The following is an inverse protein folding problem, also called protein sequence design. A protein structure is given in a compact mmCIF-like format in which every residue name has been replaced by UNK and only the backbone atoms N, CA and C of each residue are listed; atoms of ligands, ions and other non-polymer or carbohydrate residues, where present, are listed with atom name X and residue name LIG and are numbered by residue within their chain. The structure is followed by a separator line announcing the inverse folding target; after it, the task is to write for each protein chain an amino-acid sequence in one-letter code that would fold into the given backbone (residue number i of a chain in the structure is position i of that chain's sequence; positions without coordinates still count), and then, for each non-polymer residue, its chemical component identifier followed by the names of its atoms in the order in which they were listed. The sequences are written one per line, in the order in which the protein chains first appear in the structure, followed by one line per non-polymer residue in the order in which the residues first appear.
data_IF_937864642098
#
_entry.id   IF_937864642098
#
_cell.length_a   1.000
_cell.length_b   1.000
_cell.length_c   1.000
_cell.angle_alpha   90.00
_cell.angle_beta   90.00
_cell.angle_gamma   90.00
#
_symmetry.space_group_name_H-M   'P 1'
#
loop_
_entity.id
_entity.type
_entity.pdbx_description
1 polymer ?
#
# COMPACT_ATOMS: atom_id res chain seq x y z
N UNK A 1 -32.34 9.56 3.50
CA UNK A 1 -32.62 8.93 3.87
C UNK A 1 -32.66 7.26 2.54
N UNK A 2 -33.03 7.79 1.64
CA UNK A 2 -32.82 7.10 0.45
C UNK A 2 -31.63 6.30 0.20
N UNK A 3 -31.08 7.89 -0.08
CA UNK A 3 -29.21 7.26 -0.54
C UNK A 3 -28.43 6.30 0.73
N UNK A 4 -28.91 6.71 1.71
CA UNK A 4 -28.43 5.47 3.06
C UNK A 4 -28.36 4.49 2.48
N UNK A 5 -29.83 3.98 2.40
CA UNK A 5 -30.30 2.60 2.25
C UNK A 5 -29.30 2.20 1.34
N UNK A 6 -29.50 2.90 0.13
CA UNK A 6 -29.04 2.25 -1.46
C UNK A 6 -27.76 1.82 -1.09
N UNK A 7 -26.44 2.73 -0.45
CA UNK A 7 -25.26 2.24 0.07
C UNK A 7 -24.78 1.08 1.19
N UNK A 8 -25.85 0.83 2.35
CA UNK A 8 -26.22 -0.05 2.84
C UNK A 8 -26.20 -1.57 2.63
N UNK A 9 -27.61 -1.60 1.41
CA UNK A 9 -27.38 -2.58 0.81
C UNK A 9 -26.28 -3.19 -0.67
N UNK A 10 -25.82 -2.26 -1.18
CA UNK A 10 -24.54 -2.52 -1.79
C UNK A 10 -22.97 -3.24 -0.78
N UNK A 11 -23.25 -2.75 0.58
CA UNK A 11 -22.13 -3.38 1.45
C UNK A 11 -22.50 -4.65 1.96
N UNK A 12 -23.77 -4.82 2.20
CA UNK A 12 -24.56 -6.05 2.36
C UNK A 12 -24.17 -6.92 1.45
N UNK A 13 -24.84 -6.77 -0.04
CA UNK A 13 -24.11 -7.12 -1.23
C UNK A 13 -22.97 -7.95 -1.72
N UNK A 14 -21.87 -6.98 -0.97
CA UNK A 14 -21.02 -7.35 -0.76
C UNK A 14 -19.91 -8.10 -0.09
N UNK A 15 -20.85 -8.45 1.15
CA UNK A 15 -20.33 -9.01 2.03
C UNK A 15 -19.49 -8.49 3.32
N UNK A 16 -19.45 -6.62 3.51
CA UNK A 16 -18.94 -5.76 3.96
C UNK A 16 -19.39 -5.64 5.42
N UNK A 17 -20.65 -5.86 4.88
CA UNK A 17 -21.71 -5.95 6.14
C UNK A 17 -22.80 -7.38 6.45
N UNK A 18 -23.67 -7.45 7.05
CA UNK A 18 -24.70 -8.37 7.57
C UNK A 18 -25.97 -7.96 8.67
N UNK A 19 -26.59 -8.63 8.06
CA UNK A 19 -28.27 -8.71 9.16
C UNK A 19 -27.97 -9.14 10.10
N UNK A 20 -27.79 -8.21 11.24
CA UNK A 20 -27.91 -9.12 12.85
C UNK A 20 -29.27 -8.81 13.60
N UNK A 21 -29.95 -8.20 13.07
CA UNK A 21 -31.61 -8.15 13.96
C UNK A 21 -32.12 -7.23 13.23
N UNK A 22 -33.63 -7.17 12.96
CA UNK A 22 -34.94 -6.50 12.78
C UNK A 22 -35.35 -6.42 14.14
N UNK A 23 -35.59 -5.27 13.89
CA UNK A 23 -36.82 -4.84 14.95
C UNK A 23 -37.95 -3.95 14.23
N UNK A 24 -39.18 -4.18 14.85
CA UNK A 24 -39.99 -3.21 14.18
C UNK A 24 -40.32 -2.18 15.24
N UNK A 25 -40.20 -0.98 14.70
CA UNK A 25 -40.66 0.00 15.29
C UNK A 25 -42.00 0.63 14.91
N UNK A 26 -42.74 0.48 15.06
CA UNK A 26 -44.58 1.08 14.78
C UNK A 26 -44.73 0.48 13.69
N UNK A 27 -45.14 1.08 12.67
CA UNK A 27 -44.79 0.85 11.54
C UNK A 27 -43.83 0.47 10.06
N UNK A 28 -42.70 0.68 11.26
CA UNK A 28 -41.30 0.44 10.54
C UNK A 28 -41.23 -0.80 10.75
N UNK A 29 -39.99 -1.67 9.89
CA UNK A 29 -39.07 -2.30 9.92
C UNK A 29 -37.54 -1.89 10.34
N UNK A 30 -36.96 -1.50 11.37
CA UNK A 30 -35.18 -1.34 10.96
C UNK A 30 -34.70 -2.31 11.19
N UNK A 31 -33.85 -2.29 9.86
CA UNK A 31 -32.51 -3.21 9.73
C UNK A 31 -31.47 -2.85 10.58
N UNK A 32 -30.58 -3.73 11.47
CA UNK A 32 -29.43 -3.62 12.29
C UNK A 32 -28.52 -4.52 11.40
N UNK A 33 -27.70 -3.85 11.39
CA UNK A 33 -26.45 -4.54 10.01
C UNK A 33 -25.28 -4.04 11.03
N UNK A 34 -24.39 -5.42 10.62
CA UNK A 34 -22.90 -5.19 11.54
C UNK A 34 -21.83 -5.37 11.17
N UNK A 35 -20.71 -4.80 10.89
CA UNK A 35 -19.29 -4.64 10.20
C UNK A 35 -19.51 -6.58 9.98
N UNK A 36 -19.17 -7.09 9.34
CA UNK A 36 -18.57 -8.45 8.90
C UNK A 36 -16.95 -8.95 9.70
N UNK A 37 -15.97 -7.31 9.72
CA UNK A 37 -14.65 -7.64 10.34
C UNK A 37 -14.48 -6.44 10.64
N UNK A 38 -13.50 -6.64 12.12
CA UNK A 38 -13.10 -5.13 12.34
C UNK A 38 -12.41 -4.27 11.48
N UNK A 39 -11.67 -4.24 10.60
CA UNK A 39 -10.96 -3.48 8.98
C UNK A 39 -11.08 -4.10 8.04
N UNK A 40 -11.22 -3.01 7.07
CA UNK A 40 -11.27 -4.18 5.57
C UNK A 40 -9.79 -3.64 4.93
N UNK A 41 -9.15 -3.94 4.08
CA UNK A 41 -7.92 -3.74 3.58
C UNK A 41 -8.67 -3.73 1.83
N UNK A 42 -8.27 -2.84 1.32
CA UNK A 42 -8.61 -2.53 -0.13
C UNK A 42 -7.81 -2.99 -0.82
N UNK A 43 -8.51 -4.29 -1.76
CA UNK A 43 -7.79 -5.49 -2.79
C UNK A 43 -6.43 -4.76 -3.49
N UNK A 44 -5.81 -5.04 -3.49
CA UNK A 44 -4.58 -3.95 -4.05
C UNK A 44 -4.84 -4.70 -5.89
N UNK A 45 -5.80 -5.69 -6.30
CA UNK A 45 -6.25 -5.76 -7.42
C UNK A 45 -7.39 -5.26 -8.14
N UNK A 46 -8.15 -3.97 -6.81
CA UNK A 46 -8.91 -3.40 -7.30
C UNK A 46 -8.54 -1.96 -7.63
N UNK A 47 -6.89 -1.41 -6.64
CA UNK A 47 -6.12 -0.71 -7.30
C UNK A 47 -5.68 -0.73 -8.39
N UNK A 48 -5.36 -1.68 -8.86
CA UNK A 48 -4.42 -1.91 -10.19
C UNK A 48 -5.26 -1.26 -11.72
N UNK A 49 -6.05 -1.43 -11.53
CA UNK A 49 -7.02 -1.04 -13.00
C UNK A 49 -7.02 0.96 -12.92
N UNK A 50 -6.32 1.31 -11.85
CA UNK A 50 -6.26 3.14 -11.76
C UNK A 50 -4.85 3.34 -11.42
N UNK A 51 -4.18 2.22 -11.01
CA UNK A 51 -2.67 2.74 -10.31
C UNK A 51 -1.68 2.86 -11.83
N UNK A 52 -1.33 3.94 -12.12
CA UNK A 52 -0.30 3.88 -13.17
C UNK A 52 0.97 2.93 -13.19
N UNK A 53 1.09 2.33 -14.05
CA UNK A 53 2.46 1.26 -14.22
C UNK A 53 3.68 1.79 -14.31
N UNK A 54 4.66 1.70 -14.07
CA UNK A 54 6.08 2.61 -13.22
C UNK A 54 6.86 2.34 -14.56
N UNK A 55 6.80 1.47 -15.15
CA UNK A 55 7.58 1.13 -16.40
C UNK A 55 7.32 1.75 -17.89
N UNK A 56 6.01 2.54 -17.67
CA UNK A 56 4.98 3.59 -18.46
C UNK A 56 5.63 4.72 -18.59
N UNK A 57 6.17 5.31 -16.78
CA UNK A 57 6.79 6.26 -16.42
C UNK A 57 7.66 6.98 -16.90
N UNK A 58 8.01 8.02 -17.95
CA UNK A 58 9.34 8.01 -18.52
C UNK A 58 10.28 9.01 -17.68
N UNK A 59 10.23 9.54 -16.72
CA UNK A 59 10.32 10.28 -15.44
C UNK A 59 10.32 9.63 -14.21
N UNK A 60 11.53 8.71 -13.86
CA UNK A 60 11.93 7.99 -12.53
C UNK A 60 12.32 9.09 -11.09
N UNK A 61 12.05 10.55 -11.55
CA UNK A 61 12.39 11.27 -10.53
C UNK A 61 11.22 11.97 -9.82
N UNK A 62 10.18 11.79 -10.34
CA UNK A 62 9.26 12.17 -10.54
C UNK A 62 7.87 11.81 -9.44
N UNK A 63 7.07 12.49 -8.43
CA UNK A 63 6.68 11.92 -7.63
C UNK A 63 5.26 10.97 -8.23
N UNK A 64 5.03 11.35 -9.46
CA UNK A 64 4.06 10.31 -10.00
C UNK A 64 4.47 8.56 -10.05
N UNK A 65 6.06 9.07 -10.95
CA UNK A 65 6.44 7.37 -10.37
C UNK A 65 6.82 6.65 -9.10
N UNK A 66 7.03 7.72 -7.92
CA UNK A 66 6.77 7.23 -6.82
C UNK A 66 5.40 6.49 -6.53
N UNK A 67 4.30 7.33 -6.69
CA UNK A 67 3.11 6.77 -6.85
C UNK A 67 2.94 5.39 -7.69
N UNK A 68 3.09 5.36 -8.64
CA UNK A 68 3.40 4.17 -9.26
C UNK A 68 3.90 2.64 -8.50
N UNK A 69 5.24 3.36 -8.01
CA UNK A 69 6.18 1.79 -7.59
C UNK A 69 5.08 1.97 -6.33
N UNK A 70 5.11 2.52 -5.22
CA UNK A 70 4.21 2.55 -4.49
C UNK A 70 3.45 1.44 -4.62
N UNK A 71 2.11 1.34 -5.56
CA UNK A 71 1.06 1.03 -6.40
C UNK A 71 1.36 -0.38 -6.27
N UNK A 72 2.45 -0.33 -7.73
CA UNK A 72 3.08 -1.90 -7.49
C UNK A 72 3.80 -2.69 -6.28
N UNK A 73 4.16 -1.83 -5.42
CA UNK A 73 4.91 -2.81 -3.77
C UNK A 73 3.27 -3.02 -3.50
N UNK A 74 2.40 -2.60 -3.10
CA UNK A 74 1.21 -2.83 -2.62
C UNK A 74 0.55 -4.04 -3.28
N UNK A 75 0.41 -3.98 -4.44
CA UNK A 75 -0.06 -5.35 -4.90
C UNK A 75 1.15 -6.63 -5.43
N UNK A 76 2.18 -6.30 -5.37
CA UNK A 76 3.12 -7.68 -5.12
C UNK A 76 3.42 -8.28 -3.38
N UNK A 77 3.34 -7.09 -2.70
CA UNK A 77 2.90 -8.08 -1.03
C UNK A 77 1.77 -8.59 -0.86
N UNK A 78 0.58 -7.67 -1.41
CA UNK A 78 -0.94 -8.30 -1.27
C UNK A 78 -0.62 -10.01 -1.95
N UNK A 79 -0.35 -10.08 -3.51
CA UNK A 79 -0.16 -11.41 -4.14
C UNK A 79 0.32 -12.48 -3.51
N UNK A 80 1.78 -11.80 -2.65
CA UNK A 80 2.90 -12.48 -2.15
C UNK A 80 2.18 -13.24 -0.38
N UNK A 81 1.40 -12.25 0.15
CA UNK A 81 0.60 -12.35 1.31
C UNK A 81 -0.34 -13.62 1.04
N UNK A 82 -1.44 -13.30 -0.01
CA UNK A 82 -2.33 -14.55 -0.61
C UNK A 82 -1.81 -16.10 -0.88
N UNK A 83 -0.53 -16.18 -1.52
CA UNK A 83 0.19 -16.65 -1.69
C UNK A 83 0.96 -17.84 -0.47
N UNK A 84 1.49 -16.93 0.50
CA UNK A 84 1.83 -17.33 1.67
C UNK A 84 0.60 -18.19 2.69
N UNK A 85 -0.24 -17.49 2.72
CA UNK A 85 -1.41 -18.00 3.24
C UNK A 85 -1.90 -19.15 2.86
N UNK A 86 -2.13 -19.68 1.38
CA UNK A 86 -2.67 -20.50 0.91
C UNK A 86 -1.32 -22.03 0.89
N UNK A 87 -0.52 -21.44 0.65
CA UNK A 87 0.90 -22.20 1.61
C UNK A 87 1.20 -22.76 2.97
N UNK A 88 0.40 -22.18 3.65
CA UNK A 88 0.27 -22.36 5.09
C UNK A 88 2.18 -21.72 5.63
N UNK A 89 2.75 -20.79 4.67
CA UNK A 89 3.84 -20.24 4.97
C UNK A 89 4.40 -19.06 5.49
N UNK A 90 5.36 -18.73 5.88
CA UNK A 90 5.83 -17.23 6.53
C UNK A 90 6.20 -16.44 5.44
N UNK A 91 5.75 -15.32 5.51
CA UNK A 91 6.35 -14.38 4.28
C UNK A 91 7.66 -13.59 4.67
N UNK A 92 8.74 -13.60 4.54
CA UNK A 92 9.73 -12.98 4.76
C UNK A 92 10.08 -11.63 3.86
N UNK A 93 9.87 -10.79 4.77
CA UNK A 93 9.75 -9.41 4.36
C UNK A 93 10.63 -8.19 5.51
N UNK A 94 11.39 -8.10 4.77
CA UNK A 94 12.38 -6.38 5.86
C UNK A 94 11.55 -5.09 5.10
N UNK A 95 11.57 -4.05 6.02
CA UNK A 95 11.19 -2.80 5.70
C UNK A 95 12.16 -1.79 6.85
N UNK A 96 12.31 -0.50 6.02
CA UNK A 96 13.19 0.66 6.89
C UNK A 96 12.17 1.51 6.39
N UNK A 97 11.66 2.03 7.86
CA UNK A 97 10.88 3.82 7.50
C UNK A 97 11.26 4.40 8.78
N UNK A 98 11.47 5.97 8.74
CA UNK A 98 11.80 6.74 9.15
C UNK A 98 11.60 8.14 8.61
N UNK A 99 12.06 9.19 9.39
CA UNK A 99 11.99 10.40 8.97
C UNK A 99 13.57 11.10 9.79
N UNK A 100 14.45 11.57 8.02
CA UNK A 100 14.70 12.64 8.20
C UNK A 100 15.58 14.01 8.25
N UNK A 101 15.89 14.76 8.81
CA UNK A 101 15.93 16.55 8.67
C UNK A 101 16.93 16.54 8.16
N UNK A 102 16.84 17.40 6.96
CA UNK A 102 18.07 17.92 6.87
C UNK A 102 18.19 19.57 6.65
N UNK A 103 19.40 19.83 7.14
CA UNK A 103 19.74 21.52 7.60
C UNK A 103 19.40 22.25 5.69
N UNK A 104 19.81 21.66 5.14
CA UNK A 104 20.25 22.37 3.50
C UNK A 104 19.21 21.51 3.04
N UNK A 105 19.48 22.14 1.14
CA UNK A 105 19.28 21.30 -0.13
C UNK A 105 20.70 20.50 -0.19
N UNK A 106 21.65 20.97 0.10
CA UNK A 106 23.09 20.30 -0.39
C UNK A 106 22.85 19.15 0.61
N UNK A 107 22.71 19.06 1.95
CA UNK A 107 22.55 18.21 2.57
C UNK A 107 22.16 16.89 2.14
N UNK A 108 20.59 17.41 1.74
CA UNK A 108 19.99 16.26 1.56
C UNK A 108 19.96 15.78 -0.18
N UNK A 109 20.58 16.17 -0.82
CA UNK A 109 21.21 16.07 -2.23
C UNK A 109 22.63 14.80 -1.91
N UNK A 110 23.27 15.29 -0.86
CA UNK A 110 24.92 14.15 -0.76
C UNK A 110 24.18 13.05 0.13
N UNK A 111 23.26 13.08 1.15
CA UNK A 111 22.59 12.50 2.03
C UNK A 111 21.96 11.39 0.78
N UNK A 112 21.44 11.38 -0.14
CA UNK A 112 20.65 10.92 -1.47
C UNK A 112 22.09 10.18 -2.29
N UNK A 113 23.05 10.61 -2.49
CA UNK A 113 23.87 10.52 -3.10
C UNK A 113 25.04 9.06 -2.09
N UNK A 114 24.68 9.36 -1.15
CA UNK A 114 25.79 8.35 0.17
C UNK A 114 24.73 6.82 -0.14
N UNK A 115 23.70 7.35 -0.12
CA UNK A 115 22.56 6.35 -0.34
C UNK A 115 22.52 5.43 -1.10
N UNK A 116 22.35 5.81 -2.17
CA UNK A 116 22.96 5.62 -4.02
C UNK A 116 23.74 4.46 -3.56
N UNK A 117 24.89 5.32 -3.48
CA UNK A 117 26.21 4.31 -3.69
C UNK A 117 26.65 3.45 -2.47
N UNK A 118 26.09 3.46 -1.47
CA UNK A 118 25.74 2.45 -0.24
C UNK A 118 24.92 1.22 -0.96
N UNK A 119 23.46 1.47 -1.53
CA UNK A 119 23.11 0.51 -1.76
C UNK A 119 22.90 -0.34 -2.78
N UNK A 120 24.13 0.61 -4.29
CA UNK A 120 24.88 -0.07 -5.11
C UNK A 120 25.79 -0.94 -4.83
N UNK A 121 26.82 -0.65 -4.09
CA UNK A 121 27.94 -1.43 -2.95
C UNK A 121 27.12 -2.63 -2.46
N UNK A 122 26.07 -2.49 -1.60
CA UNK A 122 25.30 -3.81 -1.18
C UNK A 122 24.76 -4.72 -2.27
N UNK A 123 24.26 -4.35 -3.23
CA UNK A 123 23.82 -5.10 -4.63
C UNK A 123 25.05 -5.50 -5.28
N UNK A 124 26.27 -4.81 -5.40
CA UNK A 124 26.94 -5.94 -6.11
C UNK A 124 28.07 -7.11 -5.17
N UNK A 125 27.69 -6.83 -3.79
CA UNK A 125 28.33 -7.74 -2.95
C UNK A 125 27.65 -8.91 -3.02
N UNK A 126 26.11 -8.48 -3.10
CA UNK A 126 25.34 -9.88 -2.69
C UNK A 126 24.55 -10.39 -3.61
N UNK A 127 24.37 -9.68 -5.16
CA UNK A 127 23.62 -10.36 -6.26
C UNK A 127 24.65 -11.18 -6.44
N UNK A 128 23.74 -12.23 -6.62
CA UNK A 128 24.41 -13.37 -7.41
C UNK A 128 23.02 -14.70 -8.05
N UNK A 129 22.85 -13.87 -9.68
CA UNK A 129 21.69 -14.63 -10.14
C UNK A 129 22.36 -16.33 -10.63
N UNK A 130 23.53 -16.86 -10.48
CA UNK A 130 24.07 -17.80 -10.81
C UNK A 130 23.75 -19.27 -9.43
N UNK A 131 23.37 -18.74 -8.40
CA UNK A 131 23.54 -19.33 -7.31
C UNK A 131 22.86 -20.53 -7.30
N UNK A 132 22.72 -21.61 -7.04
CA UNK A 132 21.22 -22.51 -6.87
C UNK A 132 20.67 -22.21 -6.07
N UNK A 133 19.33 -22.29 -6.41
CA UNK A 133 18.44 -21.72 -5.45
C UNK A 133 18.21 -20.35 -5.00
N UNK A 134 19.14 -19.38 -5.81
CA UNK A 134 18.60 -17.71 -6.34
C UNK A 134 17.44 -17.28 -6.01
N UNK A 135 16.79 -16.68 -5.55
CA UNK A 135 15.41 -16.29 -5.42
C UNK A 135 15.40 -14.59 -5.57
N UNK A 136 15.06 -14.23 -7.30
CA UNK A 136 14.60 -12.61 -7.12
C UNK A 136 13.85 -11.57 -5.95
N UNK A 137 14.59 -10.91 -5.63
CA UNK A 137 13.95 -9.68 -4.61
C UNK A 137 13.65 -8.57 -5.09
N UNK A 138 12.83 -7.46 -4.49
CA UNK A 138 12.56 -6.36 -5.23
C UNK A 138 12.82 -5.15 -4.28
N UNK A 139 14.10 -4.27 -4.30
CA UNK A 139 14.30 -3.42 -3.45
C UNK A 139 13.70 -2.35 -4.00
N UNK A 140 13.09 -0.95 -3.48
CA UNK A 140 13.00 0.02 -3.02
C UNK A 140 13.26 1.00 -1.71
N UNK A 141 13.81 1.87 -2.79
CA UNK A 141 14.59 2.81 -1.81
C UNK A 141 13.49 4.16 -2.42
N UNK A 142 13.39 4.70 -1.00
CA UNK A 142 12.32 6.65 -1.27
C UNK A 142 12.86 7.31 -0.64
N UNK A 143 12.86 8.77 -0.95
CA UNK A 143 13.10 9.85 0.10
C UNK A 143 11.81 10.87 -0.98
N UNK A 144 11.11 11.27 0.27
CA UNK A 144 10.51 12.68 -0.31
C UNK A 144 9.81 13.62 0.99
N UNK A 145 9.56 14.90 0.56
CA UNK A 145 8.92 15.35 2.09
C UNK A 145 8.45 14.94 2.68
N UNK A 146 8.23 14.93 3.60
CA UNK A 146 7.23 14.71 5.02
C UNK A 146 6.02 15.50 4.98
N UNK A 147 5.40 15.32 5.33
CA UNK A 147 3.81 16.30 5.06
C UNK A 147 3.84 16.75 6.90
N UNK A 148 4.16 18.25 7.00
CA UNK A 148 4.92 18.67 7.69
C UNK A 148 2.77 18.71 8.53
N UNK A 149 2.08 18.52 9.47
CA UNK A 149 0.77 19.18 9.62
C UNK A 149 0.29 20.48 10.17
N UNK A 150 1.07 21.51 9.17
CA UNK A 150 1.29 22.61 8.97
C UNK A 150 0.52 23.34 7.94
N UNK A 151 -0.59 22.76 7.64
CA UNK A 151 -1.73 23.48 6.30
C UNK A 151 -2.46 23.81 7.21
N UNK A 152 -2.42 25.03 7.78
CA UNK A 152 -2.99 26.35 8.55
C UNK A 152 -4.25 26.19 7.34
N UNK A 153 -5.23 25.69 6.72
CA UNK A 153 -5.93 26.31 5.70
C UNK A 153 -6.29 28.08 5.58
N UNK A 154 -5.88 28.66 5.10
CA UNK A 154 -6.23 30.12 5.05
C UNK A 154 -7.58 30.88 3.77
#
# INVERSE_FOLDING_TARGET
RQKANYHLHALEKHGLVELVEERRKGNMTERVLQATAASFVVSPNALSAVAPDPARAPDQLSARWLIAVAARLVREVGDLIGAATKARRRLATYGIDGEVTFATAADRAAFAGELQDTVAGLIRKYHDETAPGARKHRLIVALHPSITKNFKEN
#
